data_IF_241010039354
#
_entry.id   IF_241010039354
#
_cell.length_a   1.000
_cell.length_b   1.000
_cell.length_c   1.000
_cell.angle_alpha   90.00
_cell.angle_beta   90.00
_cell.angle_gamma   90.00
#
_symmetry.space_group_name_H-M   'P 1'
#
loop_
_entity.id
_entity.type
_entity.pdbx_description
1 polymer ?
#
# COMPACT_ATOMS: atom_id res chain seq x y z
N UNK A 1 -1.16 -7.96 -20.63
CA UNK A 1 -2.49 -9.10 -20.47
C UNK A 1 -3.32 -8.63 -19.78
N UNK A 2 -4.79 -8.00 -19.94
CA UNK A 2 -5.87 -7.63 -18.79
C UNK A 2 -6.40 -9.19 -19.05
N UNK A 3 -5.91 -10.22 -17.67
CA UNK A 3 -6.46 -11.55 -17.61
C UNK A 3 -7.95 -11.26 -17.42
N UNK A 4 -8.77 -12.32 -17.84
CA UNK A 4 -10.09 -12.53 -17.51
C UNK A 4 -10.06 -12.33 -16.36
N UNK A 5 -11.36 -11.42 -16.20
CA UNK A 5 -12.45 -10.91 -15.03
C UNK A 5 -13.34 -12.30 -14.96
N UNK A 6 -12.51 -13.25 -14.14
CA UNK A 6 -13.50 -14.40 -13.53
C UNK A 6 -13.68 -13.82 -11.70
N UNK A 7 -15.06 -13.76 -11.77
CA UNK A 7 -15.69 -13.36 -10.48
C UNK A 7 -15.11 -14.82 -9.93
N UNK A 8 -14.70 -13.89 -8.69
CA UNK A 8 -13.95 -15.24 -7.07
C UNK A 8 -14.61 -16.12 -6.15
N UNK A 9 -15.62 -14.76 -5.91
CA UNK A 9 -16.48 -14.80 -5.00
C UNK A 9 -16.00 -14.79 -3.90
N UNK A 10 -15.06 -13.78 -3.60
CA UNK A 10 -14.31 -13.24 -2.55
C UNK A 10 -15.06 -12.43 -1.71
N UNK A 11 -15.25 -11.88 -0.68
CA UNK A 11 -15.75 -11.60 0.20
C UNK A 11 -14.84 -10.20 1.05
N UNK A 12 -15.55 -9.78 1.55
CA UNK A 12 -14.59 -8.57 2.40
C UNK A 12 -14.67 -8.90 3.61
N UNK A 13 -12.96 -8.27 3.83
CA UNK A 13 -13.24 -8.03 5.39
C UNK A 13 -13.27 -6.34 5.96
N UNK A 14 -14.31 -6.21 6.66
CA UNK A 14 -14.25 -4.79 7.21
C UNK A 14 -13.75 -4.86 8.56
N UNK A 15 -13.13 -3.93 8.75
CA UNK A 15 -12.23 -3.30 10.21
C UNK A 15 -13.73 -2.30 10.84
N UNK A 16 -13.94 -3.21 12.33
CA UNK A 16 -14.71 -1.63 13.32
C UNK A 16 -14.32 -0.72 13.24
N UNK A 17 -14.61 0.67 13.45
CA UNK A 17 -14.30 1.95 13.12
C UNK A 17 -14.45 2.66 15.38
N UNK A 18 -15.64 1.53 15.22
CA UNK A 18 -15.81 1.67 16.87
C UNK A 18 -15.37 1.01 17.89
N UNK A 19 -15.71 0.98 19.30
CA UNK A 19 -15.44 0.07 20.36
C UNK A 19 -14.03 0.08 21.19
N UNK A 20 -13.24 -0.58 21.69
CA UNK A 20 -12.30 -0.53 22.90
C UNK A 20 -11.01 -0.10 21.88
N UNK A 21 -11.24 -0.07 20.79
CA UNK A 21 -9.58 -0.49 20.08
C UNK A 21 -9.63 1.05 19.31
N UNK A 22 -10.95 1.85 19.48
CA UNK A 22 -11.12 3.07 18.97
C UNK A 22 -10.82 4.06 20.11
N UNK A 23 -11.39 3.69 20.72
CA UNK A 23 -11.54 4.13 22.19
C UNK A 23 -9.91 4.70 22.65
N UNK A 24 -9.30 3.68 22.83
CA UNK A 24 -7.88 3.25 23.22
C UNK A 24 -6.78 4.02 22.43
N UNK A 25 -7.04 4.39 20.33
CA UNK A 25 -6.20 5.00 19.85
C UNK A 25 -6.63 6.59 20.06
N UNK A 26 -8.09 6.75 20.75
CA UNK A 26 -8.34 8.20 21.05
C UNK A 26 -7.15 8.32 21.94
N UNK A 27 -7.82 7.87 23.02
CA UNK A 27 -6.49 8.31 24.36
C UNK A 27 -5.22 8.59 24.24
N UNK A 28 -4.47 7.56 23.31
CA UNK A 28 -3.29 7.87 23.60
C UNK A 28 -2.91 9.61 22.25
N UNK A 29 -4.08 9.89 21.80
CA UNK A 29 -4.32 11.51 21.26
C UNK A 29 -3.82 12.62 22.44
N UNK A 30 -4.18 12.24 23.61
CA UNK A 30 -4.62 13.00 24.51
C UNK A 30 -2.83 13.61 25.17
N UNK A 31 -2.45 12.41 24.65
CA UNK A 31 -0.77 12.39 25.14
C UNK A 31 0.82 13.08 23.91
N UNK A 32 -0.20 13.58 23.03
CA UNK A 32 0.71 14.16 21.86
C UNK A 32 1.09 15.36 22.12
N UNK A 33 1.87 15.66 22.01
CA UNK A 33 2.04 17.17 22.03
C UNK A 33 2.16 17.97 20.89
N UNK A 34 1.64 18.74 20.45
CA UNK A 34 1.58 19.68 19.21
C UNK A 34 1.95 21.16 19.23
N UNK A 35 2.51 21.70 18.00
CA UNK A 35 2.63 23.42 18.31
C UNK A 35 1.16 23.79 18.23
N UNK A 36 1.37 25.05 18.75
CA UNK A 36 -0.06 25.82 18.03
C UNK A 36 -0.44 25.97 17.22
N UNK A 37 -1.91 25.66 16.96
CA UNK A 37 -2.48 25.68 15.47
C UNK A 37 -2.56 24.28 14.77
N UNK A 38 -2.17 23.36 16.00
CA UNK A 38 -1.99 22.00 14.96
C UNK A 38 -3.33 21.22 16.22
N UNK A 39 -3.55 20.12 15.09
CA UNK A 39 -4.94 19.29 15.92
C UNK A 39 -4.48 18.01 15.55
N UNK A 40 -4.61 17.11 16.22
CA UNK A 40 -4.40 15.55 15.87
C UNK A 40 -6.05 14.88 16.42
N UNK A 41 -6.41 14.34 15.37
CA UNK A 41 -7.51 13.15 15.61
C UNK A 41 -7.40 12.11 15.01
N UNK A 42 -8.21 11.15 15.54
CA UNK A 42 -8.19 9.58 15.05
C UNK A 42 -8.82 9.64 13.89
N UNK A 43 -8.68 9.57 12.24
CA UNK A 43 -9.24 9.36 11.06
C UNK A 43 -9.95 7.66 10.77
N UNK A 44 -9.26 6.65 10.86
CA UNK A 44 -9.80 5.75 10.99
C UNK A 44 -8.85 4.80 11.83
N UNK A 45 -9.40 3.41 12.01
CA UNK A 45 -9.13 2.15 13.04
C UNK A 45 -8.32 1.27 11.70
N UNK A 46 -7.20 1.22 10.84
CA UNK A 46 -6.47 0.22 9.91
C UNK A 46 -5.07 -0.58 11.20
N UNK A 47 -5.76 -1.66 10.08
CA UNK A 47 -4.31 -2.53 10.99
C UNK A 47 -3.67 -3.24 10.16
N UNK A 48 -1.88 -2.78 10.74
CA UNK A 48 -0.95 -2.72 10.51
C UNK A 48 -0.81 -1.85 8.65
N UNK A 49 -1.54 -0.94 8.92
CA UNK A 49 -1.06 0.33 8.00
C UNK A 49 0.18 0.84 8.21
N UNK A 50 0.45 0.91 6.98
CA UNK A 50 1.79 1.37 6.70
C UNK A 50 2.00 2.48 5.44
N UNK A 51 2.25 2.58 4.28
CA UNK A 51 2.48 3.87 3.37
C UNK A 51 0.93 3.74 2.58
N UNK A 52 0.64 4.84 2.33
CA UNK A 52 -1.12 5.48 1.78
C UNK A 52 -0.66 5.85 1.05
N UNK A 53 -2.07 5.88 -0.27
CA UNK A 53 -1.86 6.72 -1.20
C UNK A 53 -3.57 7.40 -1.47
N UNK A 54 -3.76 8.31 -1.47
CA UNK A 54 -5.23 8.98 -1.15
C UNK A 54 -5.57 8.96 -3.01
N UNK A 55 -6.55 8.49 -3.55
CA UNK A 55 -6.99 8.38 -4.89
C UNK A 55 -7.29 10.19 -5.40
N UNK A 56 -6.91 10.28 -6.63
CA UNK A 56 -6.77 11.49 -7.38
C UNK A 56 -8.20 12.54 -6.95
N UNK A 57 -9.93 11.97 -6.65
CA UNK A 57 -10.62 12.97 -6.73
C UNK A 57 -10.76 12.72 -4.99
N UNK A 58 -10.10 11.84 -4.34
CA UNK A 58 -10.24 12.05 -2.74
C UNK A 58 -11.41 11.16 -2.67
N UNK A 59 -11.58 10.69 -3.11
CA UNK A 59 -12.96 9.49 -2.47
C UNK A 59 -12.40 8.34 -1.73
N UNK A 60 -11.22 7.67 -1.42
CA UNK A 60 -10.76 6.84 -1.09
C UNK A 60 -9.45 7.02 -0.62
N UNK A 61 -9.01 6.48 0.41
CA UNK A 61 -7.57 6.22 0.80
C UNK A 61 -7.21 4.68 0.59
N UNK A 62 -5.66 4.70 -0.10
CA UNK A 62 -5.45 3.24 0.17
C UNK A 62 -4.46 3.13 1.06
N UNK A 63 -4.49 2.46 2.17
CA UNK A 63 -3.76 1.65 2.72
C UNK A 63 -2.29 0.57 2.60
N UNK A 64 -1.70 0.49 2.33
CA UNK A 64 -0.69 -0.96 2.48
C UNK A 64 -0.18 -1.52 3.16
N UNK A 65 0.30 -2.63 3.44
CA UNK A 65 1.15 -3.10 5.30
C UNK A 65 2.03 -4.42 4.93
N UNK A 66 2.06 -4.88 6.16
CA UNK A 66 3.73 -5.33 5.71
C UNK A 66 3.24 -7.26 5.64
N UNK A 67 1.97 -7.39 5.81
CA UNK A 67 1.36 -8.99 5.82
C UNK A 67 0.56 -9.22 4.08
N UNK A 68 -0.64 -9.26 4.15
CA UNK A 68 -1.21 -9.64 3.02
C UNK A 68 -2.50 -8.92 2.91
N UNK A 69 -3.06 -8.01 2.80
CA UNK A 69 -3.57 -6.65 2.94
C UNK A 69 -3.31 -5.64 2.21
N UNK A 70 -4.25 -5.06 1.57
CA UNK A 70 -4.09 -3.74 1.41
C UNK A 70 -6.12 -2.99 1.87
N UNK A 71 -5.76 -1.91 2.53
CA UNK A 71 -6.59 -1.12 3.08
C UNK A 71 -7.63 -0.53 2.32
N UNK A 72 -8.91 -0.33 2.03
CA UNK A 72 -9.26 0.55 1.42
C UNK A 72 -10.59 1.63 2.67
N UNK A 73 -10.12 2.71 2.58
CA UNK A 73 -10.44 3.40 3.90
C UNK A 73 -11.37 4.77 3.36
N UNK A 74 -12.51 4.63 3.58
CA UNK A 74 -13.41 5.50 2.91
C UNK A 74 -14.36 6.82 4.19
N UNK A 75 -14.82 8.04 3.44
CA UNK A 75 -15.05 8.79 4.39
C UNK A 75 -16.31 9.76 3.30
N UNK A 76 -17.39 9.29 3.26
CA UNK A 76 -18.25 9.12 2.60
C UNK A 76 -19.05 10.78 2.73
N UNK A 77 -18.83 11.37 4.11
CA UNK A 77 -19.72 12.50 4.41
C UNK A 77 -18.29 13.82 4.75
N UNK A 78 -17.40 13.42 4.13
CA UNK A 78 -16.56 14.09 4.57
C UNK A 78 -16.07 14.83 6.11
N UNK A 79 -16.56 14.23 6.95
CA UNK A 79 -16.23 14.79 8.52
C UNK A 79 -14.98 14.76 9.32
N UNK A 80 -14.03 14.22 8.32
CA UNK A 80 -12.43 13.37 8.59
C UNK A 80 -12.81 12.37 9.44
N UNK A 81 -13.32 11.58 9.65
CA UNK A 81 -13.57 9.85 10.33
C UNK A 81 -14.04 9.37 9.43
N UNK A 82 -13.43 7.69 8.82
CA UNK A 82 -13.70 7.42 8.01
C UNK A 82 -14.80 6.44 8.47
N UNK A 83 -16.26 6.35 7.67
CA UNK A 83 -17.23 5.78 7.24
C UNK A 83 -16.94 4.07 7.29
N UNK A 84 -16.06 3.39 6.68
CA UNK A 84 -15.50 2.05 6.64
C UNK A 84 -14.03 2.03 5.93
N UNK A 85 -13.53 0.66 6.75
CA UNK A 85 -12.49 0.37 6.01
C UNK A 85 -12.46 -0.97 5.77
N UNK A 86 -12.00 -1.26 4.76
CA UNK A 86 -11.99 -3.32 3.91
C UNK A 86 -11.33 -3.33 3.38
N UNK A 87 -10.89 -4.82 3.10
CA UNK A 87 -10.00 -4.98 2.48
C UNK A 87 -9.91 -4.82 1.01
N UNK A 88 -8.83 -4.26 0.22
CA UNK A 88 -9.36 -4.16 -1.20
C UNK A 88 -8.62 -5.14 -1.94
N UNK A 89 -9.47 -5.46 -2.99
CA UNK A 89 -9.49 -6.54 -3.74
C UNK A 89 -8.96 -8.07 -3.04
N UNK A 90 -9.89 -8.20 -2.27
CA UNK A 90 -9.96 -9.82 -1.43
C UNK A 90 -9.83 -10.96 -2.25
N UNK A 91 -9.76 -10.94 -3.80
CA UNK A 91 -9.58 -12.30 -5.04
C UNK A 91 -8.28 -11.91 -5.12
N UNK A 92 -7.10 -11.50 -4.75
CA UNK A 92 -5.89 -11.02 -4.86
C UNK A 92 -5.26 -11.36 -3.82
N UNK A 93 -4.26 -12.27 -3.65
CA UNK A 93 -3.40 -12.42 -2.58
C UNK A 93 -2.32 -11.64 -2.59
N UNK A 94 -1.75 -10.87 -1.82
CA UNK A 94 -0.62 -9.72 -2.23
C UNK A 94 0.58 -10.54 -0.94
N UNK A 95 1.46 -9.80 -1.18
CA UNK A 95 2.81 -10.37 -0.28
C UNK A 95 3.08 -9.03 -0.07
N UNK A 96 3.02 -8.58 1.19
CA UNK A 96 4.05 -7.39 1.83
C UNK A 96 3.27 -6.16 0.67
N UNK A 97 2.40 -5.97 0.82
CA UNK A 97 1.53 -5.01 -0.35
C UNK A 97 2.05 -3.39 0.23
N UNK A 98 3.18 -2.80 0.74
CA UNK A 98 3.22 -1.67 1.38
C UNK A 98 2.94 -0.56 0.75
N UNK A 99 3.39 -0.54 -0.41
CA UNK A 99 3.37 0.59 -1.11
C UNK A 99 2.78 1.34 -2.01
N UNK A 100 1.85 1.51 -1.66
CA UNK A 100 0.68 2.12 -2.79
C UNK A 100 0.81 3.20 -3.47
N UNK A 101 0.44 3.47 -4.59
CA UNK A 101 0.89 5.16 -5.20
C UNK A 101 0.35 5.37 -6.40
N UNK A 102 -0.36 6.48 -6.36
CA UNK A 102 -0.83 7.23 -7.61
C UNK A 102 -0.41 7.42 -8.63
N UNK A 103 -0.32 7.11 -10.48
CA UNK A 103 -0.40 7.96 -11.10
C UNK A 103 -0.96 9.30 -11.71
N UNK A 104 -0.49 10.35 -11.96
CA UNK A 104 -1.45 11.57 -12.13
C UNK A 104 -2.18 11.17 -13.29
N UNK A 105 -2.33 10.21 -14.06
CA UNK A 105 -3.74 9.97 -14.72
C UNK A 105 -4.74 8.56 -14.23
N UNK A 106 -4.79 8.35 -12.93
CA UNK A 106 -5.64 7.74 -11.92
C UNK A 106 -4.98 6.24 -11.92
N UNK A 107 -4.05 5.74 -12.02
CA UNK A 107 -3.74 4.15 -11.98
C UNK A 107 -3.16 3.78 -10.76
N UNK A 108 -3.53 3.20 -10.05
CA UNK A 108 -2.86 2.90 -8.52
C UNK A 108 -1.91 1.63 -8.97
N UNK A 109 -0.81 2.06 -8.27
CA UNK A 109 0.18 0.72 -8.46
C UNK A 109 0.44 0.22 -7.20
N UNK A 110 0.43 -1.19 -6.68
CA UNK A 110 1.11 -1.48 -5.71
C UNK A 110 2.24 -2.45 -5.59
N UNK A 111 3.22 -1.52 -4.90
CA UNK A 111 4.40 -2.09 -4.72
C UNK A 111 4.86 -3.39 -3.64
N UNK A 112 4.79 -4.44 -4.31
CA UNK A 112 4.75 -5.31 -2.98
C UNK A 112 6.48 -6.12 -3.13
N UNK A 113 6.56 -6.97 -2.07
CA UNK A 113 8.15 -7.46 -1.48
C UNK A 113 8.69 -7.77 -2.68
N UNK A 114 8.20 -8.29 -4.07
CA UNK A 114 9.35 -8.83 -5.04
C UNK A 114 7.91 -8.87 -6.55
N UNK A 115 7.19 -8.14 -6.58
CA UNK A 115 6.31 -7.52 -7.73
C UNK A 115 5.49 -6.44 -7.74
N UNK A 116 5.51 -6.05 -9.27
CA UNK A 116 4.38 -4.38 -8.83
C UNK A 116 3.22 -4.95 -9.58
N UNK A 117 1.96 -4.51 -8.88
CA UNK A 117 0.59 -4.55 -9.86
C UNK A 117 0.61 -3.53 -10.05
N UNK A 118 -0.32 -2.79 -10.91
CA UNK A 118 -1.62 -1.61 -11.22
C UNK A 118 -2.48 -2.00 -11.22
N UNK A 119 -3.83 -1.31 -10.95
CA UNK A 119 -5.08 -1.43 -11.27
C UNK A 119 -5.79 0.05 -11.80
N UNK A 120 -6.19 -0.03 -12.78
CA UNK A 120 -6.14 1.35 -13.78
C UNK A 120 -7.57 2.18 -13.09
N UNK A 121 -8.11 1.68 -12.47
CA UNK A 121 -10.02 1.88 -12.05
C UNK A 121 -9.75 1.98 -10.52
N UNK A 122 -8.66 1.68 -9.41
CA UNK A 122 -9.35 1.27 -8.55
C UNK A 122 -10.34 2.50 -7.59
N UNK A 123 -9.74 3.58 -7.72
CA UNK A 123 -10.94 4.46 -7.05
C UNK A 123 -12.60 4.45 -7.59
N UNK A 124 -12.72 4.19 -8.67
CA UNK A 124 -14.03 3.94 -9.32
C UNK A 124 -14.70 2.12 -8.80
N UNK A 125 -13.54 1.37 -8.90
CA UNK A 125 -13.87 -0.07 -8.69
C UNK A 125 -13.86 -0.51 -7.21
N UNK A 126 -12.93 0.20 -6.49
CA UNK A 126 -12.91 -0.25 -4.47
C UNK A 126 -14.17 -1.33 -4.26
N UNK A 127 -15.37 -0.71 -4.47
CA UNK A 127 -16.43 -0.97 -4.18
C UNK A 127 -16.48 -2.77 -4.72
N UNK A 128 -15.93 -3.42 -5.41
CA UNK A 128 -16.05 -4.54 -5.93
C UNK A 128 -14.96 -5.19 -5.26
N UNK A 129 -14.95 -7.33 -5.15
CA UNK A 129 -14.11 -8.02 -4.64
C UNK A 129 -12.75 -8.14 -6.13
N UNK A 130 -13.38 -7.80 -6.89
CA UNK A 130 -12.70 -8.38 -8.58
C UNK A 130 -12.62 -7.18 -9.32
N UNK A 131 -11.74 -6.14 -8.44
CA UNK A 131 -10.87 -5.32 -9.42
C UNK A 131 -9.81 -5.85 -10.90
N UNK A 132 -9.90 -5.02 -12.07
CA UNK A 132 -9.48 -5.18 -13.06
C UNK A 132 -7.69 -4.80 -12.18
N UNK A 133 -6.72 -6.01 -12.88
CA UNK A 133 -5.35 -5.52 -12.29
C UNK A 133 -4.56 -5.63 -13.43
N UNK A 134 -3.35 -5.22 -13.65
CA UNK A 134 -2.58 -5.71 -15.20
C UNK A 134 -1.20 -6.13 -13.63
N UNK A 135 -0.03 -6.69 -14.25
CA UNK A 135 1.37 -6.50 -13.92
C UNK A 135 1.93 -6.05 -14.51
N UNK A 136 3.27 -5.41 -13.51
CA UNK A 136 4.32 -4.12 -13.89
C UNK A 136 5.46 -5.04 -13.91
N UNK A 137 5.65 -5.36 -13.13
CA UNK A 137 7.17 -6.30 -12.60
C UNK A 137 5.77 -8.13 -12.69
N UNK A 138 6.60 -9.27 -12.91
CA UNK A 138 6.13 -10.51 -12.31
C UNK A 138 6.67 -10.77 -11.33
N UNK A 139 6.23 -11.63 -10.14
CA UNK A 139 6.49 -11.80 -9.02
C UNK A 139 7.79 -12.99 -9.19
N UNK A 140 8.93 -12.23 -8.48
CA UNK A 140 10.75 -12.81 -8.78
C UNK A 140 11.13 -12.10 -9.68
N UNK A 141 10.77 -10.91 -10.18
CA UNK A 141 11.16 -10.50 -11.06
C UNK A 141 11.83 -8.73 -11.05
N UNK A 142 11.15 -8.33 -9.77
CA UNK A 142 11.90 -7.07 -9.03
C UNK A 142 13.11 -7.13 -8.49
N UNK A 143 13.77 -8.36 -7.75
CA UNK A 143 14.80 -8.49 -7.46
C UNK A 143 15.03 -9.94 -7.31
N UNK A 144 15.98 -10.49 -7.49
CA UNK A 144 16.41 -12.22 -7.26
C UNK A 144 15.64 -12.54 -6.40
N UNK A 145 15.47 -13.69 -6.51
CA UNK A 145 14.79 -14.48 -5.58
C UNK A 145 15.55 -14.80 -4.16
N UNK A 146 16.76 -14.76 -4.55
CA UNK A 146 17.90 -15.29 -3.40
C UNK A 146 18.05 -13.89 -2.73
N UNK A 147 17.51 -12.95 -2.97
CA UNK A 147 17.84 -11.82 -2.54
C UNK A 147 16.13 -11.58 -1.18
N UNK A 148 15.61 -12.02 -1.67
CA UNK A 148 14.61 -11.74 -0.74
C UNK A 148 15.03 -11.82 0.67
N UNK A 149 14.18 -11.03 1.39
CA UNK A 149 14.56 -10.76 2.93
C UNK A 149 13.25 -10.61 3.72
N UNK A 150 13.50 -10.78 5.52
CA UNK A 150 11.87 -10.46 5.80
C UNK A 150 12.44 -9.05 6.52
N UNK A 151 13.27 -8.38 6.22
CA UNK A 151 14.43 -7.27 6.29
C UNK A 151 14.23 -6.23 5.33
N UNK A 152 14.03 -4.79 5.31
CA UNK A 152 13.97 -3.55 4.66
C UNK A 152 13.28 -4.22 3.32
N UNK A 153 12.56 -4.88 3.17
CA UNK A 153 11.00 -5.68 2.13
C UNK A 153 10.02 -4.53 1.59
N UNK A 154 9.62 -4.11 2.96
CA UNK A 154 8.75 -3.28 2.41
C UNK A 154 9.21 -1.57 1.23
N UNK A 155 8.53 -1.82 0.34
CA UNK A 155 8.37 -1.27 -0.85
C UNK A 155 7.56 0.11 -0.95
N UNK A 156 8.11 1.24 -1.33
CA UNK A 156 7.51 2.60 -1.85
C UNK A 156 7.34 2.40 -3.32
N UNK A 157 6.63 3.27 -3.83
CA UNK A 157 6.67 3.93 -4.85
C UNK A 157 6.03 5.10 -5.17
N UNK A 158 6.31 5.93 -6.34
CA UNK A 158 5.74 7.17 -6.36
C UNK A 158 6.06 7.30 -8.17
N UNK A 159 5.21 8.13 -8.92
CA UNK A 159 5.58 8.50 -10.15
C UNK A 159 5.92 9.97 -10.11
N UNK A 160 7.08 9.74 -10.73
CA UNK A 160 8.06 10.88 -11.34
C UNK A 160 7.63 11.95 -12.47
N UNK A 161 8.09 12.95 -12.27
CA UNK A 161 7.46 14.01 -13.41
C UNK A 161 7.96 13.54 -14.90
N UNK A 162 8.91 12.92 -15.23
CA UNK A 162 9.11 12.05 -16.09
C UNK A 162 8.00 10.88 -16.75
N UNK A 163 7.30 10.76 -15.75
CA UNK A 163 5.96 9.64 -15.99
C UNK A 163 6.51 8.63 -15.91
N UNK A 164 7.88 8.01 -15.21
CA UNK A 164 8.43 6.70 -14.47
C UNK A 164 7.58 6.21 -13.59
N UNK A 165 7.77 5.28 -13.09
CA UNK A 165 7.29 4.97 -11.31
C UNK A 165 8.59 4.49 -11.31
N UNK A 166 9.31 4.47 -9.72
CA UNK A 166 10.04 4.87 -9.33
C UNK A 166 9.12 4.00 -8.28
N UNK A 167 10.74 2.72 -7.85
CA UNK A 167 10.19 1.84 -6.31
C UNK A 167 11.38 1.97 -5.71
N UNK A 168 10.77 2.15 -4.50
CA UNK A 168 12.41 1.85 -3.59
C UNK A 168 13.07 0.57 -3.38
N UNK A 169 13.94 -0.12 -3.24
CA UNK A 169 14.40 -1.30 -3.23
C UNK A 169 15.42 -1.39 -1.79
N UNK A 170 14.68 -1.77 -0.89
CA UNK A 170 15.66 -2.16 0.21
C UNK A 170 16.67 -3.58 0.39
N UNK A 171 17.64 -3.15 0.48
CA UNK A 171 18.81 -4.34 0.89
C UNK A 171 18.20 -5.24 2.06
N UNK A 172 18.58 -6.59 1.57
CA UNK A 172 18.29 -7.55 3.00
C UNK A 172 19.13 -7.65 3.93
N UNK A 173 20.39 -7.03 4.56
CA UNK A 173 21.07 -6.48 5.26
C UNK A 173 21.56 -5.24 5.81
N UNK A 174 21.68 -4.89 7.21
CA UNK A 174 21.83 -3.67 7.59
C UNK A 174 22.93 -3.00 7.04
N UNK A 175 24.27 -4.03 7.28
CA UNK A 175 26.03 -3.47 6.34
C UNK A 175 25.75 -4.37 5.38
N UNK A 176 25.87 -3.76 4.06
CA UNK A 176 25.82 -4.74 2.42
C UNK A 176 27.11 -5.17 2.32
N UNK A 177 27.47 -6.35 2.78
CA UNK A 177 28.44 -7.70 2.38
C UNK A 177 29.09 -6.80 1.23
N UNK A 178 30.40 -6.95 0.96
CA UNK A 178 30.80 -6.47 -0.04
C UNK A 178 31.45 -6.83 -1.17
N UNK A 179 30.83 -8.22 -1.37
CA UNK A 179 30.83 -9.13 -2.28
C UNK A 179 29.90 -8.95 -3.50
N UNK A 180 28.90 -8.93 -2.75
CA UNK A 180 27.58 -8.07 -2.93
C UNK A 180 27.01 -6.59 -3.78
N UNK A 181 28.38 -5.50 -3.76
CA UNK A 181 28.25 -4.26 -4.36
C UNK A 181 27.91 -3.90 -5.57
N UNK A 182 28.75 -4.92 -6.48
CA UNK A 182 28.56 -4.59 -7.81
C UNK A 182 27.29 -5.22 -8.13
N UNK A 183 26.78 -6.06 -7.67
CA UNK A 183 25.24 -6.88 -7.89
C UNK A 183 24.45 -5.86 -7.65
N UNK A 184 24.23 -5.16 -6.66
CA UNK A 184 23.49 -4.60 -5.84
C UNK A 184 22.90 -2.79 -6.61
N UNK A 185 24.55 -2.36 -6.51
CA UNK A 185 24.24 -1.28 -7.61
C UNK A 185 23.93 -1.27 -8.86
N UNK A 186 24.06 -2.44 -9.72
CA UNK A 186 23.52 -3.15 -11.00
C UNK A 186 22.01 -2.85 -10.91
N UNK A 187 21.57 -3.63 -9.83
CA UNK A 187 20.16 -3.86 -9.59
C UNK A 187 18.96 -2.85 -8.50
N UNK A 188 19.98 -1.75 -8.19
CA UNK A 188 18.89 -0.58 -7.56
C UNK A 188 18.88 -1.45 -6.24
N UNK A 189 19.71 -2.40 -5.92
CA UNK A 189 19.13 -2.79 -4.09
C UNK A 189 19.71 -1.88 -3.31
N UNK A 190 19.07 -1.44 -2.13
CA UNK A 190 19.48 -0.57 -1.46
C UNK A 190 19.17 1.56 -1.95
N UNK A 191 18.29 1.52 -2.98
CA UNK A 191 18.36 2.52 -3.37
C UNK A 191 16.93 2.55 -4.12
N UNK A 192 16.42 3.12 -5.42
CA UNK A 192 15.30 3.31 -5.88
C UNK A 192 16.01 3.53 -7.38
#
# INVERSE_FOLDING_TARGET
KLGNMQKTGATFTTVDQEGDRAEALKAILEHINLPDGFEASLYAVVPDARSMAMAPQGTVLFAGTRKDKVWSIVDRDRDRVADEVKDFAPSITFDIPNGPCFSPDGFLYIAERNRVLVFPAAEFFFEGPDPAVGVVVDQGDLIPPEEESFNHTARVCDVGPDGKLYVSLGQPHNVQPVEKHEMYDELGIGGI
#
